data_IF_693172642731
#
_entry.id   IF_693172642731
#
_cell.length_a   1.000
_cell.length_b   1.000
_cell.length_c   1.000
_cell.angle_alpha   90.00
_cell.angle_beta   90.00
_cell.angle_gamma   90.00
#
_symmetry.space_group_name_H-M   'P 1'
#
loop_
_entity.id
_entity.type
_entity.pdbx_description
1 polymer ?
#
# COMPACT_ATOMS: atom_id res chain seq x y z
N UNK A 1 -11.73 25.09 -3.16
CA UNK A 1 -11.35 23.74 -1.97
C UNK A 1 -11.60 22.65 -3.43
N UNK A 2 -10.38 22.11 -3.30
CA UNK A 2 -10.06 21.20 -4.29
C UNK A 2 -11.00 19.99 -3.87
N UNK A 3 -12.15 19.56 -4.73
CA UNK A 3 -12.54 18.08 -4.52
C UNK A 3 -11.90 17.11 -4.40
N UNK A 4 -11.92 16.74 -3.91
CA UNK A 4 -11.29 14.84 -3.57
C UNK A 4 -11.80 14.00 -4.30
N UNK A 5 -11.28 13.57 -5.49
CA UNK A 5 -11.80 12.96 -6.55
C UNK A 5 -11.79 11.41 -6.64
N UNK A 6 -10.44 11.29 -5.78
CA UNK A 6 -11.09 9.78 -5.29
C UNK A 6 -9.94 9.93 -3.97
N UNK A 7 -9.79 8.78 -2.96
CA UNK A 7 -9.44 8.37 -1.76
C UNK A 7 -9.44 6.82 -1.51
N UNK A 8 -8.62 5.81 -1.28
CA UNK A 8 -8.15 4.95 -0.97
C UNK A 8 -7.30 4.97 0.39
N UNK A 9 -7.36 4.07 1.79
CA UNK A 9 -6.77 3.81 2.38
C UNK A 9 -6.09 2.46 2.38
N UNK A 10 -5.53 1.73 2.29
CA UNK A 10 -4.80 0.76 1.43
C UNK A 10 -4.35 0.13 3.20
N UNK A 11 -5.45 -0.55 3.86
CA UNK A 11 -5.45 -1.39 5.21
C UNK A 11 -4.88 -2.81 5.43
N UNK A 12 -4.28 -3.38 6.10
CA UNK A 12 -4.18 -4.98 5.92
C UNK A 12 -5.51 -5.70 5.50
N UNK A 13 -5.43 -6.56 4.65
CA UNK A 13 -6.15 -7.35 4.51
C UNK A 13 -6.68 -7.94 6.17
N UNK A 14 -8.23 -9.05 6.14
CA UNK A 14 -8.75 -9.63 7.60
C UNK A 14 -7.35 -10.97 7.62
N UNK A 15 -6.89 -11.53 6.55
CA UNK A 15 -6.19 -12.83 6.65
C UNK A 15 -4.62 -12.27 7.40
N UNK A 16 -4.52 -11.09 7.43
CA UNK A 16 -3.41 -10.71 7.84
C UNK A 16 -3.20 -10.41 9.62
N UNK A 17 -4.53 -9.72 9.62
CA UNK A 17 -4.66 -9.59 11.45
C UNK A 17 -4.91 -11.15 12.25
N UNK A 18 -5.11 -12.21 11.54
CA UNK A 18 -5.31 -13.55 12.07
C UNK A 18 -4.15 -14.31 12.50
N UNK A 19 -2.82 -14.46 10.93
CA UNK A 19 -1.45 -14.75 10.92
C UNK A 19 -0.57 -13.83 12.22
N UNK A 20 -1.11 -12.50 12.66
CA UNK A 20 -0.53 -11.68 13.49
C UNK A 20 -1.05 -12.16 14.87
N UNK A 21 -2.54 -12.77 14.67
CA UNK A 21 -2.98 -12.74 16.46
C UNK A 21 -1.89 -14.22 16.39
N UNK A 22 -2.26 -15.13 15.78
CA UNK A 22 -1.71 -16.58 15.58
C UNK A 22 -0.12 -16.63 15.92
N UNK A 23 0.55 -15.52 15.35
CA UNK A 23 1.90 -15.46 15.70
C UNK A 23 2.13 -15.13 17.29
N UNK A 24 1.40 -14.19 17.91
CA UNK A 24 1.44 -13.55 19.21
C UNK A 24 1.02 -14.84 19.83
N UNK A 25 -0.01 -15.27 19.74
CA UNK A 25 -0.20 -16.31 20.42
C UNK A 25 1.17 -17.66 20.54
N UNK A 26 1.53 -18.00 19.72
CA UNK A 26 2.77 -18.94 19.57
C UNK A 26 3.58 -18.26 20.67
N UNK A 27 3.84 -17.02 20.34
CA UNK A 27 5.41 -16.27 21.74
C UNK A 27 4.84 -16.30 22.44
N UNK A 28 3.35 -16.14 23.20
CA UNK A 28 2.53 -16.24 24.51
C UNK A 28 2.66 -17.73 25.19
N UNK A 29 2.40 -18.53 24.51
CA UNK A 29 2.68 -20.20 24.87
C UNK A 29 4.18 -20.14 25.52
N UNK A 30 5.05 -19.71 24.10
CA UNK A 30 6.50 -20.30 24.35
C UNK A 30 6.70 -19.42 25.86
N UNK A 31 6.39 -18.08 26.24
CA UNK A 31 7.11 -17.29 27.26
C UNK A 31 6.22 -17.98 28.53
N UNK A 32 5.03 -18.36 28.46
CA UNK A 32 3.98 -19.11 29.78
C UNK A 32 4.98 -19.91 30.36
N UNK A 33 5.32 -20.93 29.77
CA UNK A 33 6.41 -22.58 29.78
C UNK A 33 7.53 -21.82 30.89
N UNK A 34 8.05 -20.77 30.70
CA UNK A 34 9.04 -19.77 31.63
C UNK A 34 8.66 -19.01 32.53
N UNK A 35 7.89 -17.90 32.34
CA UNK A 35 7.38 -16.77 33.22
C UNK A 35 5.67 -16.94 33.77
N UNK A 36 5.64 -17.87 33.17
CA UNK A 36 4.01 -18.18 33.82
C UNK A 36 2.60 -17.34 33.40
N UNK A 37 1.66 -17.66 33.24
CA UNK A 37 0.44 -17.51 32.46
C UNK A 37 0.36 -15.34 32.39
N UNK A 38 0.62 -14.98 33.42
CA UNK A 38 0.49 -13.39 34.02
C UNK A 38 1.17 -13.13 32.69
N UNK A 39 2.55 -13.36 32.70
CA UNK A 39 3.34 -12.61 31.92
C UNK A 39 2.91 -12.58 30.54
N UNK A 40 2.65 -14.39 30.27
CA UNK A 40 2.55 -14.56 28.74
C UNK A 40 1.25 -13.54 28.11
N UNK A 41 -0.11 -13.55 29.70
CA UNK A 41 -0.61 -12.75 28.92
C UNK A 41 -0.96 -11.04 28.44
N UNK A 42 -0.05 -10.72 29.09
CA UNK A 42 0.76 -9.22 29.33
C UNK A 42 0.92 -9.34 27.93
N UNK A 43 2.30 -9.50 27.97
CA UNK A 43 3.16 -9.84 26.93
C UNK A 43 2.33 -9.90 25.03
N UNK A 44 1.16 -11.00 25.40
CA UNK A 44 0.15 -11.32 23.94
C UNK A 44 -0.27 -9.50 24.06
N UNK A 45 -1.20 -9.43 24.72
CA UNK A 45 -1.80 -8.17 24.38
C UNK A 45 -0.82 -7.05 23.65
N UNK A 46 0.44 -6.62 24.81
CA UNK A 46 1.26 -5.60 24.27
C UNK A 46 1.55 -5.81 22.91
N UNK A 47 1.96 -6.97 22.01
CA UNK A 47 2.49 -6.94 20.98
C UNK A 47 1.18 -6.91 20.11
N UNK A 48 0.31 -7.43 20.61
CA UNK A 48 -1.48 -7.22 19.60
C UNK A 48 -1.05 -5.71 18.87
N UNK A 49 -1.15 -4.95 20.22
CA UNK A 49 -1.38 -3.50 20.62
C UNK A 49 -0.65 -2.94 19.35
N UNK A 50 1.40 -3.37 19.85
CA UNK A 50 1.70 -2.59 19.27
C UNK A 50 1.37 -3.27 17.18
N UNK A 51 1.23 -4.23 17.09
CA UNK A 51 1.04 -4.71 15.67
C UNK A 51 0.03 -3.94 15.18
N UNK A 52 -1.49 -3.83 15.80
CA UNK A 52 -2.66 -2.89 15.54
C UNK A 52 -1.86 -1.10 15.43
N UNK A 53 -1.39 -0.94 16.03
CA UNK A 53 -0.81 0.76 15.95
C UNK A 53 -0.01 0.86 14.35
N UNK A 54 0.80 -0.12 14.73
CA UNK A 54 1.70 0.02 13.64
C UNK A 54 0.78 -0.17 12.07
N UNK A 55 0.01 -1.22 11.54
CA UNK A 55 -0.69 -1.58 11.08
C UNK A 55 -1.51 -0.36 10.36
N UNK A 56 -1.85 0.60 11.40
CA UNK A 56 -2.90 1.79 11.09
C UNK A 56 -1.69 3.53 10.61
N UNK A 57 -0.68 2.95 10.90
CA UNK A 57 0.06 3.89 10.69
C UNK A 57 1.07 3.58 9.49
N UNK A 58 1.13 2.46 9.21
CA UNK A 58 1.95 2.05 8.17
C UNK A 58 1.19 2.04 6.63
N UNK A 59 -0.67 2.12 6.69
CA UNK A 59 -1.44 2.24 5.52
C UNK A 59 -1.13 3.07 4.76
N UNK A 60 -0.80 3.18 3.57
CA UNK A 60 -0.20 4.21 2.28
C UNK A 60 -1.65 4.43 2.30
N UNK A 61 -1.56 5.61 1.73
CA UNK A 61 -3.04 6.50 1.03
C UNK A 61 -3.38 6.88 0.06
N UNK A 62 -4.34 6.45 -0.81
CA UNK A 62 -4.20 6.86 -2.14
C UNK A 62 -5.06 8.13 -2.51
N UNK A 63 -4.91 9.64 -3.12
CA UNK A 63 -5.44 10.81 -3.48
C UNK A 63 -5.45 11.23 -4.47
N UNK A 64 -6.68 11.52 -4.99
CA UNK A 64 -6.67 12.05 -5.98
C UNK A 64 -7.63 13.05 -6.01
N UNK A 65 -7.02 14.20 -6.36
CA UNK A 65 -7.61 16.14 -6.14
C UNK A 65 -7.88 16.74 -7.74
N UNK A 66 -8.36 17.88 -8.22
CA UNK A 66 -8.41 18.38 -9.32
C UNK A 66 -7.06 18.41 -10.11
N UNK A 67 -5.85 18.82 -9.27
CA UNK A 67 -4.24 19.12 -9.92
C UNK A 67 -2.84 18.30 -9.46
N UNK A 68 -3.60 17.13 -8.27
CA UNK A 68 -2.31 15.99 -8.40
C UNK A 68 -2.71 14.85 -8.13
N UNK A 69 -2.19 13.81 -8.25
CA UNK A 69 -2.06 12.14 -7.55
C UNK A 69 -1.62 12.28 -6.41
N UNK A 70 -1.57 11.87 -5.47
CA UNK A 70 -0.73 11.70 -4.30
C UNK A 70 -1.14 10.06 -3.80
N UNK A 71 0.22 9.66 -3.59
CA UNK A 71 0.80 8.63 -3.37
C UNK A 71 1.50 8.38 -2.08
N UNK A 72 0.70 8.30 -0.91
CA UNK A 72 1.22 8.62 0.84
C UNK A 72 1.95 9.88 0.81
N UNK A 73 3.48 10.11 0.73
CA UNK A 73 4.07 11.32 1.03
C UNK A 73 4.42 12.05 -0.62
N UNK A 74 4.32 11.11 -1.55
CA UNK A 74 4.48 11.85 -3.29
C UNK A 74 3.34 12.33 -3.64
N UNK A 75 3.36 13.27 -4.39
CA UNK A 75 2.27 13.94 -5.47
C UNK A 75 3.12 14.19 -6.89
N UNK A 76 2.18 13.63 -7.52
CA UNK A 76 2.41 13.87 -8.95
C UNK A 76 1.46 14.68 -9.91
N UNK A 77 1.87 15.77 -10.11
CA UNK A 77 0.76 16.52 -11.13
C UNK A 77 0.00 15.67 -12.47
N UNK A 78 -1.85 16.01 -12.52
CA UNK A 78 -2.07 15.48 -13.37
C UNK A 78 -1.87 15.26 -14.85
N UNK A 79 -1.55 16.88 -14.85
CA UNK A 79 -1.23 17.48 -16.13
C UNK A 79 -0.13 16.28 -17.17
N UNK A 80 0.70 16.18 -16.50
CA UNK A 80 2.11 15.34 -16.54
C UNK A 80 1.73 13.80 -17.15
N UNK A 81 0.80 13.31 -16.70
CA UNK A 81 0.40 11.99 -16.62
C UNK A 81 -0.07 11.45 -17.67
N UNK A 82 0.66 10.68 -18.53
CA UNK A 82 0.59 10.34 -20.19
C UNK A 82 -0.33 9.03 -20.11
N UNK A 83 -0.02 8.12 -19.21
CA UNK A 83 -1.38 6.76 -19.40
C UNK A 83 -1.03 6.26 -17.84
N UNK A 84 -2.56 5.57 -17.44
CA UNK A 84 -2.41 4.91 -16.26
C UNK A 84 -3.04 3.53 -16.57
N UNK A 85 -2.16 2.54 -16.68
CA UNK A 85 -2.57 1.53 -16.82
C UNK A 85 -2.95 0.45 -15.54
N UNK A 86 -4.24 0.17 -15.25
CA UNK A 86 -4.67 -0.97 -14.49
C UNK A 86 -4.05 -2.40 -14.35
N UNK A 87 -3.26 -2.91 -13.95
CA UNK A 87 -2.51 -3.74 -13.76
C UNK A 87 -3.02 -5.60 -12.78
N UNK A 88 -3.53 -6.20 -13.44
CA UNK A 88 -4.26 -7.77 -12.37
C UNK A 88 -2.86 -8.38 -11.68
N UNK A 89 -2.91 -9.17 -10.64
CA UNK A 89 -2.48 -9.77 -9.86
C UNK A 89 -0.94 -10.23 -10.46
N UNK A 90 -1.45 -11.03 -11.11
CA UNK A 90 -0.34 -11.76 -12.27
C UNK A 90 0.96 -10.77 -12.65
N UNK A 91 0.06 -9.61 -13.62
CA UNK A 91 1.25 -8.76 -13.84
C UNK A 91 1.91 -7.20 -13.03
N UNK A 92 0.92 -7.00 -11.98
CA UNK A 92 1.90 -6.91 -10.47
C UNK A 92 3.24 -7.40 -10.01
N UNK A 93 2.95 -8.83 -10.15
CA UNK A 93 3.56 -9.71 -9.85
C UNK A 93 5.13 -9.79 -10.74
N UNK A 94 4.76 -9.40 -11.84
CA UNK A 94 6.15 -9.37 -12.65
C UNK A 94 6.80 -8.14 -12.64
N UNK A 95 5.70 -7.07 -13.12
CA UNK A 95 6.49 -5.92 -13.03
C UNK A 95 7.41 -5.65 -11.25
N UNK A 96 7.12 -6.08 -10.34
CA UNK A 96 7.60 -6.30 -8.84
C UNK A 96 8.87 -7.16 -8.65
N UNK A 97 8.63 -7.90 -9.75
CA UNK A 97 9.97 -9.21 -10.08
C UNK A 97 10.64 -9.17 -10.99
N UNK A 98 10.47 -9.62 -12.08
CA UNK A 98 11.12 -9.80 -13.19
C UNK A 98 11.64 -9.12 -13.78
N UNK A 99 10.34 -8.08 -14.65
CA UNK A 99 10.60 -6.70 -14.87
C UNK A 99 10.60 -5.37 -14.11
N UNK A 100 11.10 -6.10 -13.00
CA UNK A 100 11.39 -4.55 -11.98
C UNK A 100 12.11 -3.57 -12.27
N UNK A 101 11.98 -2.32 -12.62
CA UNK A 101 13.05 -1.07 -13.19
C UNK A 101 13.68 -0.38 -11.59
N UNK A 102 14.97 -0.38 -11.05
CA UNK A 102 14.74 0.09 -10.35
C UNK A 102 14.76 1.62 -10.05
N UNK A 103 14.51 2.40 -11.70
CA UNK A 103 14.39 3.77 -11.47
C UNK A 103 12.61 4.17 -11.62
N UNK A 104 12.48 2.77 -11.34
CA UNK A 104 10.75 3.12 -11.05
C UNK A 104 10.35 3.92 -9.55
N UNK A 105 9.54 5.00 -9.66
CA UNK A 105 8.71 4.75 -8.02
C UNK A 105 7.58 4.09 -7.59
N UNK A 106 8.36 3.54 -6.41
CA UNK A 106 7.73 2.28 -6.36
C UNK A 106 6.37 2.91 -4.89
N UNK A 107 5.31 2.96 -4.55
CA UNK A 107 3.98 2.76 -3.44
C UNK A 107 3.42 1.62 -3.42
N UNK A 108 3.95 0.60 -3.32
CA UNK A 108 3.40 -0.84 -3.32
C UNK A 108 3.11 -1.14 -2.26
N UNK A 109 2.33 -2.23 -1.93
CA UNK A 109 2.00 -3.07 -0.42
C UNK A 109 2.40 -4.35 -0.58
N UNK A 110 3.28 -5.01 -0.35
CA UNK A 110 3.00 -6.45 -0.19
C UNK A 110 1.69 -7.77 0.11
N UNK A 111 1.20 -6.76 0.85
CA UNK A 111 -0.68 -7.53 1.20
C UNK A 111 -1.25 -6.98 -0.05
N UNK A 112 -1.15 -6.37 -0.79
CA UNK A 112 -2.07 -6.09 -2.28
C UNK A 112 -1.72 -6.20 -3.59
N UNK A 113 -2.26 -7.56 -3.94
CA UNK A 113 -1.51 -7.54 -5.35
C UNK A 113 -1.86 -7.23 -6.88
N UNK A 114 -2.72 -5.81 -6.58
CA UNK A 114 -3.33 -5.32 -7.96
C UNK A 114 -2.79 -4.09 -7.51
N UNK A 115 -1.91 -3.39 -8.81
CA UNK A 115 -1.48 -2.13 -8.44
C UNK A 115 -2.39 -1.08 -10.20
N UNK A 116 -1.58 -0.07 -10.50
CA UNK A 116 -1.71 0.96 -11.45
C UNK A 116 -0.41 1.52 -11.66
N UNK A 117 -0.40 1.11 -12.88
CA UNK A 117 1.19 1.64 -13.59
C UNK A 117 1.15 3.14 -14.51
N UNK A 118 1.71 4.28 -13.66
CA UNK A 118 1.70 5.34 -13.95
C UNK A 118 2.35 5.93 -14.96
N UNK A 119 2.41 6.40 -16.37
CA UNK A 119 3.42 6.53 -17.16
C UNK A 119 3.26 7.82 -17.11
N UNK A 120 4.29 8.83 -17.14
CA UNK A 120 4.03 10.64 -17.40
C UNK A 120 5.65 10.94 -18.11
N UNK A 121 5.26 12.23 -18.67
CA UNK A 121 6.53 13.43 -19.19
C UNK A 121 6.60 14.03 -18.36
N UNK A 122 7.96 13.97 -17.33
CA UNK A 122 8.68 14.98 -16.83
C UNK A 122 10.57 15.20 -16.85
N UNK A 123 10.85 15.77 -17.44
CA UNK A 123 12.34 15.72 -17.78
C UNK A 123 12.90 15.70 -16.43
N UNK A 124 12.49 16.54 -15.75
CA UNK A 124 13.35 16.50 -14.45
C UNK A 124 13.00 15.73 -13.15
N UNK A 125 11.66 14.58 -13.24
CA UNK A 125 11.42 13.22 -12.70
C UNK A 125 12.74 12.06 -13.10
N UNK A 126 13.38 11.90 -11.95
CA UNK A 126 14.52 10.58 -12.43
C UNK A 126 13.82 9.32 -12.44
N UNK A 127 12.32 9.31 -12.31
CA UNK A 127 11.70 7.70 -12.15
C UNK A 127 10.96 7.72 -13.83
N UNK A 128 11.29 6.52 -14.26
CA UNK A 128 10.24 6.61 -15.39
C UNK A 128 8.82 6.32 -15.40
N UNK A 129 8.54 5.36 -14.16
CA UNK A 129 7.10 5.42 -14.10
C UNK A 129 6.65 5.55 -12.75
N UNK A 130 5.43 5.43 -12.33
CA UNK A 130 5.00 5.17 -10.91
C UNK A 130 4.19 4.06 -10.91
N UNK A 131 4.21 2.95 -10.24
CA UNK A 131 3.55 1.66 -9.46
C UNK A 131 2.79 2.05 -8.15
N UNK A 132 2.09 2.09 -7.89
CA UNK A 132 1.10 2.25 -6.92
C UNK A 132 0.03 1.22 -6.58
N UNK A 133 0.30 0.56 -5.54
CA UNK A 133 -0.77 -0.59 -5.18
C UNK A 133 -2.49 -0.35 -5.01
N UNK A 134 -3.27 -0.65 -5.44
CA UNK A 134 -4.78 -0.15 -4.85
C UNK A 134 -5.58 -1.53 -5.26
N UNK A 135 -6.69 -1.24 -4.90
CA UNK A 135 -7.72 -2.42 -5.30
C UNK A 135 -8.65 -1.75 -5.79
N UNK A 136 -8.41 -0.89 -6.08
CA UNK A 136 -9.41 -0.24 -7.18
C UNK A 136 -8.91 0.33 -8.24
N UNK A 137 -7.97 -0.74 -9.28
CA UNK A 137 -6.88 0.02 -10.10
C UNK A 137 -7.81 0.36 -11.19
N UNK A 138 -9.08 0.07 -11.50
CA UNK A 138 -10.02 0.60 -13.23
C UNK A 138 -11.23 1.64 -12.39
N UNK A 139 -10.86 1.78 -11.06
CA UNK A 139 -11.95 3.09 -10.97
C UNK A 139 -10.90 3.81 -11.01
N UNK A 140 -9.79 3.98 -10.38
CA UNK A 140 -8.53 5.10 -10.10
C UNK A 140 -7.92 5.08 -12.07
N UNK A 141 -7.91 4.39 -12.48
CA UNK A 141 -7.25 4.55 -13.82
C UNK A 141 -8.33 5.30 -14.63
N UNK A 142 -9.83 5.19 -14.57
CA UNK A 142 -10.60 6.04 -15.38
C UNK A 142 -10.60 7.35 -14.81
N UNK A 143 -10.70 7.81 -13.63
CA UNK A 143 -9.91 9.15 -12.66
C UNK A 143 -9.06 9.86 -13.50
N UNK A 144 -8.26 8.82 -13.40
CA UNK A 144 -6.52 9.92 -14.04
C UNK A 144 -7.04 9.77 -15.75
N UNK A 145 -7.89 9.10 -16.12
CA UNK A 145 -8.37 9.55 -18.05
C UNK A 145 -8.81 10.38 -18.05
N UNK A 146 -9.80 10.79 -17.21
CA UNK A 146 -10.95 12.09 -17.54
C UNK A 146 -10.44 12.88 -17.11
N UNK A 147 -9.10 13.15 -16.58
CA UNK A 147 -8.65 14.37 -16.49
C UNK A 147 -7.07 14.60 -16.50
N UNK A 148 -6.73 13.91 -17.33
CA UNK A 148 -5.07 13.96 -17.97
C UNK A 148 -5.18 14.46 -19.53
#
# INVERSE_FOLDING_TARGET
>A
MNQLLFREKLTPPFWAWIAVAGFCLILAVSISAIFGNLVATIVFFSLLLVFVLMGWKLSPVIKVDEQFLYANRAKLPLKIITKATPLNARETTKIRGVEADPRCFSATSPLINTAIRIDFKDKYDPHTYWLISTRKALELSKVLSTKA
#
